data_IF_422590824301
#
_entry.id   IF_422590824301
#
_cell.length_a   1.000
_cell.length_b   1.000
_cell.length_c   1.000
_cell.angle_alpha   90.00
_cell.angle_beta   90.00
_cell.angle_gamma   90.00
#
_symmetry.space_group_name_H-M   'P 1'
#
loop_
_entity.id
_entity.type
_entity.pdbx_description
1 polymer ?
#
# COMPACT_ATOMS: atom_id res chain seq x y z
N UNK A 1 27.27 -58.12 -9.32
CA UNK A 1 25.92 -56.88 -9.74
C UNK A 1 25.00 -56.86 -8.83
N UNK A 2 24.47 -57.28 -7.91
CA UNK A 2 23.61 -56.75 -6.83
C UNK A 2 23.37 -56.22 -5.86
N UNK A 3 24.61 -55.14 -5.26
CA UNK A 3 25.06 -54.62 -4.24
C UNK A 3 24.88 -53.33 -4.40
N UNK A 4 24.76 -52.31 -5.50
CA UNK A 4 24.77 -50.64 -5.77
C UNK A 4 23.24 -50.68 -6.24
N UNK A 5 22.41 -51.44 -6.31
CA UNK A 5 20.51 -51.44 -6.96
C UNK A 5 20.05 -51.26 -5.51
N UNK A 6 20.64 -51.33 -4.52
CA UNK A 6 19.80 -51.16 -3.21
C UNK A 6 19.56 -49.61 -2.67
N UNK A 7 20.76 -48.57 -3.05
CA UNK A 7 21.16 -47.50 -2.68
C UNK A 7 20.72 -46.51 -3.30
N UNK A 8 20.33 -46.41 -4.63
CA UNK A 8 20.22 -46.14 -5.96
C UNK A 8 18.56 -45.75 -5.93
N UNK A 9 17.70 -46.72 -5.06
CA UNK A 9 16.21 -46.62 -5.31
C UNK A 9 15.91 -45.30 -4.30
N UNK A 10 16.27 -45.71 -2.83
CA UNK A 10 15.95 -44.59 -1.90
C UNK A 10 16.89 -43.37 -1.87
N UNK A 11 18.36 -42.98 -2.98
CA UNK A 11 18.64 -41.84 -3.38
C UNK A 11 17.78 -41.19 -4.54
N UNK A 12 17.50 -41.96 -5.12
CA UNK A 12 16.64 -41.48 -6.42
C UNK A 12 15.22 -40.51 -5.89
N UNK A 13 15.18 -41.71 -4.76
CA UNK A 13 13.55 -40.72 -4.03
C UNK A 13 13.61 -39.64 -3.65
N UNK A 14 14.85 -39.73 -2.67
CA UNK A 14 15.29 -38.70 -1.85
C UNK A 14 15.52 -36.95 -3.04
N UNK A 15 16.28 -37.72 -4.06
CA UNK A 15 16.34 -36.52 -5.08
C UNK A 15 15.60 -36.10 -5.78
N UNK A 16 14.76 -36.97 -6.20
CA UNK A 16 12.96 -36.57 -6.53
C UNK A 16 12.34 -35.79 -6.03
N UNK A 17 12.45 -36.18 -4.21
CA UNK A 17 11.49 -35.30 -3.66
C UNK A 17 12.17 -33.98 -3.15
N UNK A 18 13.95 -33.74 -3.21
CA UNK A 18 14.25 -32.40 -2.99
C UNK A 18 13.79 -31.32 -4.40
N UNK A 19 14.09 -32.27 -5.31
CA UNK A 19 13.91 -31.49 -6.89
C UNK A 19 12.30 -31.19 -6.95
N UNK A 20 11.31 -31.73 -6.53
CA UNK A 20 10.09 -31.47 -6.46
C UNK A 20 9.37 -30.26 -5.62
N UNK A 21 10.36 -30.39 -4.18
CA UNK A 21 10.45 -28.96 -3.44
C UNK A 21 10.82 -27.86 -3.94
N UNK A 22 12.07 -27.87 -5.09
CA UNK A 22 12.77 -26.75 -5.53
C UNK A 22 11.39 -26.26 -6.55
N UNK A 23 10.67 -27.21 -7.25
CA UNK A 23 9.98 -26.28 -8.16
C UNK A 23 8.28 -25.89 -6.99
N UNK A 24 8.75 -25.97 -5.99
CA UNK A 24 6.83 -25.68 -5.50
C UNK A 24 6.77 -24.12 -5.09
N UNK A 25 6.65 -23.13 -5.07
CA UNK A 25 6.40 -22.03 -4.57
C UNK A 25 6.57 -21.90 -2.65
N UNK A 26 7.36 -21.35 -2.33
CA UNK A 26 8.23 -20.98 -0.82
C UNK A 26 6.78 -21.27 -0.09
N UNK A 27 6.62 -21.29 0.95
CA UNK A 27 5.27 -21.34 1.63
C UNK A 27 4.95 -19.50 2.25
N UNK A 28 6.45 -19.31 2.32
CA UNK A 28 5.96 -17.71 2.35
C UNK A 28 7.19 -16.98 1.65
N UNK A 29 6.82 -16.37 0.42
CA UNK A 29 7.92 -15.49 0.20
C UNK A 29 8.58 -14.61 0.90
N UNK A 30 9.77 -14.59 1.13
CA UNK A 30 10.78 -13.62 2.38
C UNK A 30 10.67 -12.39 1.99
N UNK A 31 10.27 -11.83 0.47
CA UNK A 31 10.72 -10.55 0.02
C UNK A 31 12.78 -10.07 0.18
N UNK A 32 13.28 -10.69 0.40
CA UNK A 32 14.82 -10.16 1.05
C UNK A 32 15.33 -9.18 -0.03
N UNK A 33 15.25 -9.11 -1.06
CA UNK A 33 16.16 -8.38 -2.00
C UNK A 33 15.49 -7.61 -3.00
N UNK A 34 15.67 -6.45 -3.84
CA UNK A 34 15.26 -5.83 -4.18
C UNK A 34 14.77 -6.90 -5.91
N UNK A 35 13.49 -6.62 -6.17
CA UNK A 35 13.07 -7.45 -7.88
C UNK A 35 12.38 -6.05 -8.39
N UNK A 36 12.40 -7.18 -9.60
CA UNK A 36 11.17 -6.38 -10.67
C UNK A 36 10.26 -6.69 -10.49
N UNK A 37 9.42 -5.74 -10.51
CA UNK A 37 7.55 -5.46 -10.23
C UNK A 37 6.91 -6.40 -11.55
N UNK A 38 5.63 -6.94 -11.53
CA UNK A 38 4.67 -7.44 -12.52
C UNK A 38 4.56 -6.42 -13.19
N UNK A 39 3.99 -6.94 -14.31
CA UNK A 39 4.04 -6.24 -15.52
C UNK A 39 2.27 -6.41 -15.97
N UNK A 40 1.15 -5.95 -15.41
CA UNK A 40 -0.29 -5.85 -15.99
C UNK A 40 -0.03 -4.68 -17.09
N UNK A 41 0.84 -4.19 -17.74
CA UNK A 41 0.57 -3.66 -18.81
C UNK A 41 -0.52 -4.39 -20.01
N UNK A 42 -1.40 -3.36 -20.83
CA UNK A 42 -1.93 -3.77 -21.64
C UNK A 42 -1.68 -4.35 -23.12
N UNK A 43 -1.52 -5.10 -23.83
CA UNK A 43 -1.29 -5.75 -24.82
C UNK A 43 -1.69 -4.30 -26.31
N UNK A 44 -2.71 -3.84 -26.09
CA UNK A 44 -3.10 -2.80 -27.24
C UNK A 44 -3.23 -1.30 -25.84
N UNK A 45 -2.55 -0.64 -26.58
CA UNK A 45 -2.53 0.88 -25.90
C UNK A 45 -3.30 1.86 -26.50
N UNK A 46 -3.71 3.04 -25.63
CA UNK A 46 -4.04 4.17 -26.56
C UNK A 46 -2.62 5.12 -26.48
N UNK A 47 -3.10 5.89 -28.08
CA UNK A 47 -1.99 7.55 -27.57
C UNK A 47 -2.14 7.60 -27.11
N UNK A 48 -1.08 7.92 -26.08
CA UNK A 48 -1.04 9.20 -25.17
C UNK A 48 -0.25 9.97 -25.32
N UNK A 49 -0.50 11.55 -25.14
CA UNK A 49 -0.23 12.70 -24.96
C UNK A 49 0.51 13.31 -23.94
N UNK A 50 1.80 13.63 -24.38
CA UNK A 50 2.58 14.50 -23.09
C UNK A 50 1.11 15.33 -22.56
N UNK A 51 1.10 15.70 -21.71
CA UNK A 51 0.89 16.65 -20.74
C UNK A 51 2.12 17.54 -19.80
N UNK A 52 1.63 18.98 -20.03
CA UNK A 52 2.53 19.99 -18.87
C UNK A 52 2.03 19.89 -17.60
N UNK A 53 0.91 19.11 -17.31
CA UNK A 53 0.19 19.20 -15.76
C UNK A 53 0.02 18.18 -15.72
N UNK A 54 -0.27 16.85 -14.73
CA UNK A 54 -1.28 15.69 -14.56
C UNK A 54 -1.35 15.43 -13.00
N UNK A 55 -2.49 14.74 -12.90
CA UNK A 55 -3.23 14.32 -11.79
C UNK A 55 -2.43 13.49 -11.09
N UNK A 56 -2.06 13.11 -9.74
CA UNK A 56 -1.18 12.19 -8.97
C UNK A 56 -2.49 11.66 -8.02
N UNK A 57 -2.81 10.42 -8.13
CA UNK A 57 -3.66 10.21 -6.99
C UNK A 57 -2.83 9.01 -6.21
N UNK A 58 -3.17 9.02 -4.42
CA UNK A 58 -2.42 7.63 -3.71
C UNK A 58 -4.08 7.57 -3.25
N UNK A 59 -4.50 6.02 -3.35
CA UNK A 59 -5.34 5.28 -2.49
C UNK A 59 -5.06 4.03 -2.08
N UNK A 60 -5.25 3.42 -0.95
CA UNK A 60 -5.56 2.41 0.07
C UNK A 60 -6.96 1.63 -0.26
N UNK A 61 -7.11 0.94 -0.81
CA UNK A 61 -8.24 0.11 -1.52
C UNK A 61 -9.42 -0.46 -0.33
N UNK A 62 -8.29 -0.98 0.41
CA UNK A 62 -8.17 -2.38 1.54
C UNK A 62 -8.95 -2.92 1.13
N UNK A 63 -8.42 -3.54 -0.21
CA UNK A 63 -8.30 -4.93 -0.65
C UNK A 63 -9.74 -5.36 -1.48
N UNK A 64 -10.41 -4.22 -1.48
CA UNK A 64 -11.61 -4.17 -2.25
C UNK A 64 -12.81 -4.34 -0.95
N UNK A 65 -12.39 -4.28 0.11
CA UNK A 65 -13.91 -4.56 0.84
C UNK A 65 -14.97 -3.71 1.37
N UNK A 66 -14.63 -2.18 1.22
CA UNK A 66 -15.20 -1.36 1.42
C UNK A 66 -15.50 -1.24 2.72
N UNK A 67 -16.56 -0.56 3.03
CA UNK A 67 -16.17 -0.18 4.33
C UNK A 67 -17.49 -0.42 5.25
N UNK A 68 -18.71 -1.08 4.32
CA UNK A 68 -20.10 -1.73 4.69
C UNK A 68 -19.70 -3.22 5.58
N UNK A 69 -18.28 -4.18 5.62
CA UNK A 69 -18.24 -4.87 5.88
C UNK A 69 -17.18 -5.02 7.03
N UNK A 70 -17.27 -5.63 8.43
CA UNK A 70 -16.58 -5.19 9.10
C UNK A 70 -15.85 -6.47 9.38
N UNK A 71 -14.69 -6.13 8.88
CA UNK A 71 -13.70 -7.24 8.71
C UNK A 71 -12.58 -7.17 9.98
N UNK A 72 -12.19 -8.90 10.21
CA UNK A 72 -11.84 -9.17 11.72
C UNK A 72 -10.67 -8.27 12.17
N UNK A 73 -9.50 -7.88 11.31
CA UNK A 73 -8.60 -7.33 11.52
C UNK A 73 -8.41 -6.08 12.01
N UNK A 74 -9.69 -5.05 11.32
CA UNK A 74 -9.60 -3.60 11.41
C UNK A 74 -10.85 -3.20 11.36
N UNK A 75 -11.93 -3.79 11.57
CA UNK A 75 -13.20 -3.32 11.71
C UNK A 75 -14.13 -3.68 13.14
N UNK A 76 -13.86 -4.21 13.98
CA UNK A 76 -14.25 -5.42 14.88
C UNK A 76 -15.29 -6.25 14.97
N UNK A 77 -15.32 -6.37 13.14
CA UNK A 77 -16.26 -7.65 13.10
C UNK A 77 -15.65 -8.78 12.82
N UNK A 78 -16.12 -10.04 12.40
CA UNK A 78 -15.93 -11.70 12.67
C UNK A 78 -15.33 -12.23 10.89
N UNK A 79 -15.56 -11.10 10.02
CA UNK A 79 -15.54 -11.57 8.90
C UNK A 79 -13.84 -11.53 8.09
N UNK A 80 -13.97 -13.07 7.56
CA UNK A 80 -12.62 -13.37 6.99
C UNK A 80 -12.44 -13.88 5.74
N UNK A 81 -13.24 -13.65 5.04
CA UNK A 81 -13.39 -14.34 3.82
C UNK A 81 -14.97 -13.45 3.34
N UNK A 82 -14.98 -12.76 2.00
CA UNK A 82 -15.56 -12.46 1.48
C UNK A 82 -15.88 -13.47 0.31
N UNK A 83 -17.76 -13.23 -0.36
CA UNK A 83 -17.90 -13.68 -1.33
C UNK A 83 -17.30 -12.86 -3.08
N UNK A 84 -17.44 -13.57 -4.00
CA UNK A 84 -17.21 -12.87 -5.12
C UNK A 84 -17.77 -11.72 -5.41
N UNK A 85 -19.23 -11.43 -5.30
CA UNK A 85 -19.83 -10.67 -5.15
C UNK A 85 -19.85 -9.28 -4.38
N UNK A 86 -19.69 -9.54 -3.32
CA UNK A 86 -18.74 -8.73 -2.59
C UNK A 86 -17.56 -7.64 -3.04
N UNK A 87 -16.72 -8.34 -3.35
CA UNK A 87 -15.41 -7.71 -3.59
C UNK A 87 -15.77 -7.12 -5.15
N UNK A 88 -16.93 -7.68 -6.18
CA UNK A 88 -16.44 -7.10 -7.32
C UNK A 88 -17.36 -5.85 -7.26
N UNK A 89 -18.13 -5.72 -6.13
CA UNK A 89 -19.58 -4.98 -6.53
C UNK A 89 -18.70 -3.31 -5.85
N UNK A 90 -18.02 -3.76 -4.69
CA UNK A 90 -17.05 -2.37 -4.33
C UNK A 90 -15.78 -2.43 -5.24
N UNK A 91 -15.36 -3.11 -6.16
CA UNK A 91 -14.05 -2.71 -7.03
C UNK A 91 -14.36 -2.32 -8.37
N UNK A 92 -16.19 -2.07 -8.38
CA UNK A 92 -16.83 -1.62 -9.46
C UNK A 92 -17.14 -0.25 -8.89
N UNK A 93 -17.25 0.00 -7.71
CA UNK A 93 -17.19 1.58 -6.83
C UNK A 93 -15.58 2.27 -7.11
N UNK A 94 -14.64 1.22 -6.76
CA UNK A 94 -13.38 1.90 -7.11
C UNK A 94 -13.18 2.11 -8.41
N UNK A 95 -13.01 1.86 -9.15
CA UNK A 95 -13.02 1.58 -10.73
C UNK A 95 -13.90 2.69 -11.76
N UNK A 96 -15.31 3.12 -11.02
CA UNK A 96 -16.41 4.12 -11.17
C UNK A 96 -15.35 5.40 -10.56
N UNK A 97 -15.00 5.52 -9.52
CA UNK A 97 -14.24 6.37 -9.16
C UNK A 97 -12.72 6.66 -9.56
N UNK A 98 -12.28 5.71 -10.16
CA UNK A 98 -10.99 6.13 -10.66
C UNK A 98 -11.01 6.63 -12.74
N UNK A 99 -12.40 6.25 -12.97
CA UNK A 99 -12.51 6.43 -14.38
C UNK A 99 -13.15 8.57 -14.02
N UNK A 100 -13.86 8.31 -13.28
CA UNK A 100 -14.45 9.68 -13.29
C UNK A 100 -13.21 10.66 -12.08
N UNK A 101 -12.39 10.76 -11.33
CA UNK A 101 -11.61 11.35 -10.98
C UNK A 101 -10.41 11.52 -12.36
N UNK A 102 -9.86 10.56 -13.18
CA UNK A 102 -9.34 10.55 -14.01
C UNK A 102 -7.90 10.99 -14.21
N UNK A 103 -7.02 9.89 -12.68
CA UNK A 103 -5.73 10.58 -12.44
C UNK A 103 -4.89 9.66 -13.79
N UNK A 104 -3.54 10.58 -13.69
CA UNK A 104 -2.87 10.18 -15.08
C UNK A 104 -1.66 9.11 -14.50
N UNK A 105 -1.34 9.35 -12.95
CA UNK A 105 -0.52 8.73 -12.42
C UNK A 105 -1.90 7.98 -11.41
N UNK A 106 -1.48 6.66 -10.42
CA UNK A 106 -2.05 5.81 -9.52
C UNK A 106 -1.75 5.10 -8.70
N UNK A 107 -1.47 5.43 -7.80
CA UNK A 107 -0.54 4.71 -6.74
C UNK A 107 -1.69 4.08 -5.62
N UNK A 108 -1.53 2.36 -6.20
CA UNK A 108 -2.63 1.80 -4.93
C UNK A 108 -1.78 0.87 -3.80
N UNK A 109 -2.67 0.82 -2.72
CA UNK A 109 -2.43 -0.22 -1.86
C UNK A 109 -2.92 -1.11 -1.21
N UNK A 110 -2.72 -1.80 -0.81
CA UNK A 110 -3.81 -3.62 -0.33
C UNK A 110 -4.65 -3.82 -1.43
N UNK A 111 -3.65 -4.11 -2.88
CA UNK A 111 -4.24 -4.87 -3.63
C UNK A 111 -4.32 -6.49 -4.01
N UNK A 112 -4.75 -7.18 -3.67
CA UNK A 112 -5.14 -8.39 -3.84
C UNK A 112 -5.07 -9.16 -4.50
N UNK A 113 -4.37 -9.95 -5.42
CA UNK A 113 -4.10 -11.09 -6.36
C UNK A 113 -4.34 -12.34 -5.83
N UNK A 114 -5.40 -13.03 -6.53
CA UNK A 114 -6.05 -14.28 -6.17
C UNK A 114 -6.32 -14.54 -4.75
N UNK A 115 -6.34 -13.52 -3.89
CA UNK A 115 -6.26 -14.41 -2.28
C UNK A 115 -7.53 -14.91 -2.09
N UNK A 116 -7.40 -16.07 -0.76
CA UNK A 116 -8.64 -16.81 -0.75
C UNK A 116 -9.90 -15.72 -0.42
N UNK A 117 -9.01 -14.45 0.95
CA UNK A 117 -9.93 -13.83 1.29
C UNK A 117 -10.93 -12.76 0.88
N UNK A 118 -10.57 -12.81 -0.84
CA UNK A 118 -10.96 -11.83 -2.10
C UNK A 118 -11.58 -12.64 -3.12
N UNK A 119 -11.73 -13.97 -2.35
CA UNK A 119 -12.63 -14.98 -3.73
C UNK A 119 -11.63 -15.11 -4.80
N UNK A 120 -10.16 -15.08 -4.33
CA UNK A 120 -9.48 -15.56 -5.55
C UNK A 120 -9.43 -14.50 -6.53
N UNK A 121 -9.74 -13.52 -7.04
CA UNK A 121 -9.92 -12.59 -7.79
C UNK A 121 -8.44 -11.66 -7.78
N UNK A 122 -7.92 -11.60 -9.36
CA UNK A 122 -6.81 -10.61 -9.54
C UNK A 122 -7.58 -9.23 -9.79
N UNK A 123 -7.38 -8.36 -8.27
CA UNK A 123 -8.14 -6.92 -8.27
C UNK A 123 -6.83 -6.46 -9.35
N UNK A 124 -5.63 -6.55 -9.27
CA UNK A 124 -5.00 -5.57 -10.71
C UNK A 124 -5.32 -5.79 -12.03
N UNK A 125 -5.80 -7.04 -12.39
CA UNK A 125 -6.20 -7.49 -13.38
C UNK A 125 -7.67 -6.71 -13.86
N UNK A 126 -8.45 -6.87 -12.77
CA UNK A 126 -9.76 -6.42 -12.51
C UNK A 126 -9.75 -4.48 -12.83
N UNK A 127 -9.22 -4.00 -12.11
CA UNK A 127 -9.48 -2.57 -12.14
C UNK A 127 -8.21 -2.26 -13.89
N UNK A 128 -7.40 -3.11 -14.14
CA UNK A 128 -6.52 -2.88 -15.37
C UNK A 128 -7.50 -2.64 -16.92
N UNK A 129 -8.63 -3.80 -16.85
CA UNK A 129 -8.97 -3.86 -17.98
C UNK A 129 -10.05 -3.21 -18.01
N UNK A 130 -10.99 -2.51 -17.06
CA UNK A 130 -11.98 -1.57 -16.61
C UNK A 130 -11.77 -0.33 -16.69
N UNK A 131 -10.49 0.29 -16.67
CA UNK A 131 -10.22 1.64 -16.58
C UNK A 131 -9.32 2.26 -17.47
N UNK A 132 -9.13 3.05 -17.69
CA UNK A 132 -8.00 4.11 -19.29
C UNK A 132 -7.01 3.93 -19.02
N UNK A 133 -6.02 3.43 -18.12
CA UNK A 133 -4.83 3.06 -17.59
C UNK A 133 -4.16 2.03 -19.05
N UNK A 134 -2.81 2.30 -19.62
CA UNK A 134 -2.56 1.54 -19.87
C UNK A 134 -1.63 0.51 -19.96
N UNK A 135 -0.68 1.28 -18.56
CA UNK A 135 0.30 0.56 -18.18
C UNK A 135 0.11 0.15 -16.73
N UNK A 136 0.38 -1.01 -15.48
CA UNK A 136 0.31 -0.77 -14.80
C UNK A 136 1.08 -2.05 -14.03
N UNK A 137 1.90 -1.72 -12.74
CA UNK A 137 2.93 -2.68 -12.44
C UNK A 137 2.24 -3.04 -10.89
N UNK A 138 2.42 -3.80 -10.52
CA UNK A 138 2.22 -4.83 -9.09
C UNK A 138 3.62 -5.35 -8.16
N UNK A 139 3.54 -4.68 -6.92
CA UNK A 139 5.06 -5.24 -6.05
C UNK A 139 3.75 -5.75 -5.24
N UNK A 140 4.13 -7.49 -5.06
CA UNK A 140 3.26 -8.22 -3.69
C UNK A 140 4.43 -7.83 -2.44
N UNK A 141 3.77 -7.51 -1.32
CA UNK A 141 4.29 -7.22 -0.09
C UNK A 141 3.92 -7.92 1.08
N UNK A 142 2.89 -8.79 0.59
CA UNK A 142 2.71 -10.25 1.31
C UNK A 142 2.07 -11.44 0.83
N UNK A 143 3.50 -12.51 0.18
CA UNK A 143 2.82 -13.71 -0.25
C UNK A 143 2.38 -14.94 0.56
N UNK A 144 1.79 -15.89 0.66
CA UNK A 144 2.00 -16.74 1.36
C UNK A 144 1.13 -17.99 1.06
N UNK A 145 1.14 -19.14 0.37
CA UNK A 145 0.40 -19.98 -0.01
C UNK A 145 -0.86 -20.56 1.62
N UNK A 146 -0.91 -20.71 2.69
CA UNK A 146 -1.71 -21.08 2.97
C UNK A 146 -0.95 -20.20 4.82
N UNK A 147 -2.06 -19.32 5.22
CA UNK A 147 -2.12 -18.41 6.64
C UNK A 147 -2.95 -19.36 7.42
N UNK A 148 -2.71 -19.75 8.37
CA UNK A 148 -3.28 -21.10 9.20
C UNK A 148 -3.75 -20.50 10.50
N UNK A 149 -4.41 -18.97 10.51
CA UNK A 149 -5.66 -18.36 11.41
C UNK A 149 -6.49 -17.83 10.59
N UNK A 150 -7.60 -18.15 11.49
CA UNK A 150 -8.98 -16.90 11.03
C UNK A 150 -9.44 -17.42 9.57
N UNK A 151 -9.12 -18.02 9.31
CA UNK A 151 -9.89 -18.75 8.13
C UNK A 151 -9.08 -17.79 6.73
N UNK A 152 -7.74 -16.98 7.06
CA UNK A 152 -7.14 -16.11 5.94
C UNK A 152 -6.88 -17.11 4.79
N UNK A 153 -6.12 -17.98 4.89
CA UNK A 153 -5.61 -18.90 3.69
C UNK A 153 -4.72 -18.29 2.62
N UNK A 154 -4.96 -18.82 1.58
CA UNK A 154 -3.67 -18.02 0.71
C UNK A 154 -3.56 -16.60 0.55
N UNK A 155 -2.37 -15.54 0.77
CA UNK A 155 -2.99 -14.04 0.64
C UNK A 155 -1.53 -13.68 -0.32
N UNK A 156 -1.77 -13.16 -1.69
CA UNK A 156 -0.76 -12.57 -2.22
C UNK A 156 -1.50 -11.25 -2.57
N UNK A 157 -0.99 -10.07 -1.28
CA UNK A 157 -1.22 -8.56 -1.64
C UNK A 157 -0.10 -7.91 -2.08
N UNK A 158 -0.37 -6.79 -2.40
CA UNK A 158 0.82 -5.69 -2.94
C UNK A 158 0.16 -4.34 -3.05
N UNK A 159 0.96 -3.35 -3.80
CA UNK A 159 1.06 -2.23 -3.76
C UNK A 159 1.17 -2.00 -5.74
N UNK A 160 0.72 -1.33 -6.01
CA UNK A 160 0.77 -0.77 -7.47
C UNK A 160 0.57 0.48 -7.95
N UNK A 161 1.23 0.60 -9.08
CA UNK A 161 1.64 2.03 -10.03
C UNK A 161 0.89 1.87 -11.73
N UNK A 162 -0.69 2.45 -11.26
CA UNK A 162 -0.96 2.51 -12.67
C UNK A 162 -0.92 3.69 -13.75
N UNK A 163 -0.31 3.92 -14.32
CA UNK A 163 0.11 4.80 -15.47
C UNK A 163 -0.11 5.37 -16.69
N UNK A 164 -0.83 6.27 -16.88
CA UNK A 164 -0.82 6.64 -18.70
C UNK A 164 -0.14 6.72 -19.45
N UNK A 165 1.42 6.40 -18.91
CA UNK A 165 2.39 6.34 -19.94
C UNK A 165 2.87 4.78 -19.03
N UNK A 166 4.55 5.00 -20.14
CA UNK A 166 5.55 3.11 -19.86
C UNK A 166 6.15 3.70 -18.92
N UNK A 167 6.22 2.96 -17.82
CA UNK A 167 7.49 2.78 -16.68
C UNK A 167 8.58 2.05 -17.22
N UNK A 168 9.55 2.18 -16.83
CA UNK A 168 10.99 1.38 -16.82
C UNK A 168 11.70 0.99 -15.85
N UNK A 169 12.50 0.28 -15.41
CA UNK A 169 12.77 0.31 -13.92
C UNK A 169 11.91 -0.24 -13.39
N UNK A 170 11.08 -0.72 -13.12
CA UNK A 170 9.65 -1.06 -12.15
C UNK A 170 10.67 -1.69 -11.07
N UNK A 171 11.03 -1.28 -9.50
CA UNK A 171 11.24 -2.10 -8.71
C UNK A 171 10.54 -1.89 -7.59
N UNK A 172 10.49 -3.44 -6.66
CA UNK A 172 9.97 -3.34 -5.62
C UNK A 172 11.65 -3.41 -4.53
N UNK A 173 11.36 -2.44 -3.19
CA UNK A 173 12.85 -2.51 -2.51
C UNK A 173 12.07 -2.81 -1.28
N UNK A 174 12.23 -3.77 -0.13
CA UNK A 174 12.13 -4.51 0.89
C UNK A 174 12.37 -3.10 1.71
N UNK A 175 11.29 -3.08 2.91
CA UNK A 175 11.36 -2.14 4.13
C UNK A 175 11.97 -3.22 5.33
N UNK A 176 12.57 -2.41 6.10
CA UNK A 176 12.85 -3.28 7.21
C UNK A 176 11.35 -4.66 8.32
N UNK A 177 11.53 -5.33 8.51
CA UNK A 177 10.66 -5.99 9.25
C UNK A 177 10.51 -5.43 10.65
N UNK A 178 9.23 -6.14 11.26
CA UNK A 178 8.57 -5.42 12.38
C UNK A 178 9.68 -6.19 13.95
N UNK A 179 10.08 -5.74 14.59
CA UNK A 179 10.85 -6.07 15.96
C UNK A 179 9.91 -6.66 16.74
N UNK A 180 9.21 -5.96 16.87
CA UNK A 180 8.14 -6.28 18.11
C UNK A 180 7.61 -7.79 18.03
N UNK A 181 7.48 -8.22 16.64
CA UNK A 181 6.50 -9.82 16.66
C UNK A 181 7.39 -10.71 17.12
N UNK A 182 7.13 -11.74 17.94
CA UNK A 182 7.64 -12.90 17.77
C UNK A 182 8.24 -13.73 16.16
N UNK A 183 9.06 -14.77 16.13
CA UNK A 183 9.53 -15.01 15.31
C UNK A 183 8.53 -16.07 14.16
N UNK A 184 7.25 -16.26 14.77
CA UNK A 184 6.67 -17.18 14.25
C UNK A 184 5.31 -16.36 13.43
N UNK A 185 4.68 -15.63 14.08
CA UNK A 185 3.81 -14.60 13.72
C UNK A 185 4.94 -13.81 12.96
N UNK A 186 5.86 -12.83 12.99
CA UNK A 186 7.25 -11.94 12.09
C UNK A 186 6.92 -13.17 11.09
N UNK A 187 6.93 -14.58 10.83
CA UNK A 187 7.26 -15.39 9.37
C UNK A 187 5.91 -14.99 8.68
N UNK A 188 4.75 -15.37 9.41
CA UNK A 188 3.86 -15.00 8.31
C UNK A 188 3.14 -13.52 8.28
N UNK A 189 4.09 -12.62 8.73
CA UNK A 189 3.41 -11.26 8.68
C UNK A 189 3.39 -10.41 7.34
N UNK A 190 2.78 -9.35 7.00
CA UNK A 190 3.05 -8.52 5.67
C UNK A 190 4.70 -8.21 5.88
N UNK A 191 5.33 -7.66 4.81
CA UNK A 191 6.52 -7.52 4.61
C UNK A 191 6.60 -6.30 3.69
N UNK A 192 6.42 -4.75 4.10
CA UNK A 192 6.46 -3.46 3.78
C UNK A 192 7.24 -3.14 2.55
N UNK A 193 7.09 -2.72 1.33
CA UNK A 193 7.99 -2.42 0.10
C UNK A 193 8.05 -1.20 -0.38
N UNK A 194 8.48 -0.71 -0.83
CA UNK A 194 8.22 0.33 -1.68
C UNK A 194 8.60 0.16 -3.45
N UNK A 195 7.62 0.78 -3.84
CA UNK A 195 7.87 0.58 -5.71
C UNK A 195 8.37 2.04 -5.88
N UNK A 196 9.38 1.81 -6.89
CA UNK A 196 9.64 2.86 -7.89
C UNK A 196 9.95 2.40 -9.14
N UNK A 197 9.68 3.49 -10.11
CA UNK A 197 9.85 3.45 -11.76
C UNK A 197 10.04 4.55 -12.38
N UNK A 198 10.44 4.48 -13.73
CA UNK A 198 10.78 6.21 -14.25
C UNK A 198 9.46 6.28 -15.83
N UNK A 199 9.18 6.84 -16.02
CA UNK A 199 8.48 7.18 -16.82
C UNK A 199 8.96 8.16 -17.52
N UNK A 200 8.41 8.32 -19.03
CA UNK A 200 9.39 9.24 -19.94
C UNK A 200 8.03 9.58 -21.09
N UNK A 201 7.49 11.04 -20.52
CA UNK A 201 5.78 11.09 -21.70
C UNK A 201 6.81 11.27 -23.28
N UNK A 202 6.05 11.45 -24.20
CA UNK A 202 6.13 11.78 -25.95
C UNK A 202 6.93 12.71 -26.18
N UNK A 203 6.87 14.11 -24.89
CA UNK A 203 7.62 15.45 -25.38
C UNK A 203 8.79 15.05 -24.81
N UNK A 204 9.28 14.13 -24.15
CA UNK A 204 10.98 13.80 -23.64
C UNK A 204 10.77 14.38 -21.76
N UNK A 205 10.27 14.52 -21.02
CA UNK A 205 9.59 14.75 -19.77
C UNK A 205 9.92 14.08 -19.31
N UNK A 206 10.69 13.61 -18.28
CA UNK A 206 11.03 12.23 -17.17
C UNK A 206 10.01 12.63 -15.87
N UNK A 207 9.71 11.49 -15.65
CA UNK A 207 9.46 11.65 -13.95
C UNK A 207 9.47 10.27 -13.05
N UNK A 208 10.33 10.89 -11.83
CA UNK A 208 10.31 8.71 -10.89
C UNK A 208 9.06 9.13 -10.50
N UNK A 209 8.73 7.61 -10.19
CA UNK A 209 7.59 7.39 -9.46
C UNK A 209 7.71 6.91 -8.29
N UNK A 210 7.02 7.13 -7.01
CA UNK A 210 7.76 6.50 -6.04
C UNK A 210 6.52 6.12 -4.77
N UNK A 211 5.97 4.74 -4.66
CA UNK A 211 4.53 4.38 -4.11
C UNK A 211 4.98 3.65 -3.06
N UNK A 212 4.36 3.81 -1.73
CA UNK A 212 4.87 2.99 -0.19
C UNK A 212 3.60 2.75 0.27
N UNK A 213 3.43 1.89 1.13
CA UNK A 213 2.76 1.26 2.21
C UNK A 213 2.98 1.02 3.69
N UNK A 214 3.55 1.97 4.26
CA UNK A 214 4.57 1.94 5.67
C UNK A 214 3.49 1.18 6.78
N UNK A 215 4.17 0.12 7.62
CA UNK A 215 3.66 -0.80 9.15
C UNK A 215 2.38 0.04 9.67
N UNK A 216 1.17 -0.50 9.92
CA UNK A 216 0.41 0.34 10.67
C UNK A 216 0.40 0.05 12.39
N UNK A 217 0.24 -1.50 12.33
CA UNK A 217 0.20 -1.71 13.70
C UNK A 217 1.65 -1.96 14.72
N UNK A 218 2.80 -1.71 14.21
CA UNK A 218 3.85 -1.67 15.05
C UNK A 218 4.26 -0.67 15.98
N UNK A 219 4.43 -1.10 17.45
CA UNK A 219 4.94 -0.80 18.60
C UNK A 219 6.27 -0.56 19.23
N UNK A 220 6.90 -0.59 17.64
CA UNK A 220 8.56 -0.30 18.01
C UNK A 220 8.99 0.90 17.08
N UNK A 221 10.42 0.82 16.39
CA UNK A 221 10.85 1.97 15.68
C UNK A 221 10.27 1.48 14.41
N UNK A 222 9.95 0.49 14.09
CA UNK A 222 9.85 0.03 12.66
C UNK A 222 9.35 0.96 11.70
N UNK A 223 8.16 1.96 12.07
CA UNK A 223 7.77 2.49 11.28
C UNK A 223 8.69 3.69 10.80
N UNK A 224 9.59 4.24 11.90
CA UNK A 224 10.83 5.36 11.77
C UNK A 224 11.33 4.44 11.20
N UNK A 225 12.04 3.36 10.80
CA UNK A 225 13.41 2.42 10.09
C UNK A 225 12.57 2.58 8.52
N UNK A 226 11.22 2.20 8.49
CA UNK A 226 10.69 2.17 7.10
C UNK A 226 10.54 3.10 6.48
N UNK A 227 10.10 4.77 7.86
CA UNK A 227 10.40 5.81 6.60
C UNK A 227 11.61 6.28 6.31
N UNK A 228 12.72 6.48 7.05
CA UNK A 228 14.08 6.29 6.96
C UNK A 228 14.56 5.59 5.91
N UNK A 229 14.39 4.30 5.54
CA UNK A 229 14.71 3.80 3.96
C UNK A 229 13.83 4.50 2.95
N UNK A 230 12.30 4.62 3.27
CA UNK A 230 11.63 4.81 2.21
C UNK A 230 12.76 6.68 1.37
N UNK A 231 12.77 7.23 2.56
CA UNK A 231 13.27 9.04 2.56
C UNK A 231 14.92 8.24 1.75
N UNK A 232 15.27 7.28 1.98
CA UNK A 232 16.93 7.39 1.56
C UNK A 232 16.47 7.26 0.01
N UNK A 233 15.59 6.02 -0.40
CA UNK A 233 15.38 5.59 -2.15
C UNK A 233 14.51 6.92 -2.80
N UNK A 234 13.90 7.83 -1.95
CA UNK A 234 13.71 9.12 -2.68
C UNK A 234 14.66 9.98 -2.90
N UNK A 235 15.52 10.12 -1.98
CA UNK A 235 16.65 10.75 -2.14
C UNK A 235 18.55 10.74 -3.39
N UNK A 236 17.91 9.21 -3.26
CA UNK A 236 18.63 8.88 -4.53
C UNK A 236 18.18 8.86 -5.79
N UNK A 237 16.97 8.66 -5.98
CA UNK A 237 16.27 9.33 -7.08
C UNK A 237 15.78 10.82 -7.33
N UNK A 238 16.16 11.94 -6.36
CA UNK A 238 15.85 12.91 -6.50
C UNK A 238 17.72 13.75 -6.79
N UNK A 239 18.43 12.61 -6.35
CA UNK A 239 19.73 13.38 -6.85
C UNK A 239 20.25 13.43 -8.33
N UNK A 240 19.39 12.14 -8.57
CA UNK A 240 19.72 11.91 -10.66
C UNK A 240 19.07 13.37 -11.41
N UNK A 241 18.48 14.61 -10.38
CA UNK A 241 18.14 15.57 -11.23
C UNK A 241 16.65 15.10 -11.94
N UNK A 242 16.27 14.34 -12.20
CA UNK A 242 14.76 13.65 -12.94
C UNK A 242 13.97 14.52 -11.58
N UNK A 243 12.48 14.92 -12.02
CA UNK A 243 10.85 15.33 -10.84
C UNK A 243 11.02 13.94 -10.17
N UNK A 244 10.58 14.28 -9.33
CA UNK A 244 10.26 12.91 -8.05
C UNK A 244 9.03 13.35 -7.87
N UNK A 245 7.99 12.59 -8.29
CA UNK A 245 6.49 12.14 -7.33
C UNK A 245 6.78 11.02 -6.29
N UNK A 246 5.59 11.19 -5.35
CA UNK A 246 6.10 9.78 -4.11
C UNK A 246 5.00 9.99 -3.60
N UNK A 247 3.99 9.04 -2.52
CA UNK A 247 3.10 9.40 -1.83
C UNK A 247 2.96 7.59 -1.84
N UNK A 248 1.85 7.44 -0.65
CA UNK A 248 1.60 6.50 -0.44
C UNK A 248 0.12 6.24 1.09
N UNK A 249 -0.13 5.47 1.46
CA UNK A 249 0.03 5.51 2.86
C UNK A 249 0.98 5.12 3.44
N UNK A 250 1.24 6.19 4.81
CA UNK A 250 2.55 6.06 5.67
C UNK A 250 2.13 5.89 7.15
N UNK A 251 1.03 5.59 7.50
CA UNK A 251 0.53 5.27 8.77
C UNK A 251 0.76 6.17 9.79
N UNK A 252 1.30 7.30 9.43
CA UNK A 252 1.71 8.63 10.21
C UNK A 252 0.82 9.55 9.70
N UNK A 253 0.81 10.23 11.44
CA UNK A 253 0.11 11.53 11.29
C UNK A 253 0.77 12.65 10.83
N UNK A 254 0.53 13.64 10.56
CA UNK A 254 0.95 15.03 10.02
C UNK A 254 1.24 15.24 11.51
N UNK A 255 2.20 16.14 11.51
CA UNK A 255 3.06 16.75 12.66
C UNK A 255 2.01 18.13 13.11
N UNK A 256 1.46 18.22 13.99
CA UNK A 256 0.56 19.28 14.96
C UNK A 256 -0.69 18.41 14.42
N UNK A 257 -1.05 17.47 14.38
CA UNK A 257 -2.26 17.02 14.86
C UNK A 257 -2.75 16.94 15.59
N UNK A 258 -4.39 17.47 15.98
CA UNK A 258 -5.10 18.04 16.82
C UNK A 258 -5.46 16.85 18.18
N UNK A 259 -5.49 15.22 17.39
CA UNK A 259 -5.73 14.07 17.93
C UNK A 259 -4.49 12.88 17.68
N UNK A 260 -3.61 12.83 18.51
CA UNK A 260 -2.78 11.35 18.46
C UNK A 260 -2.66 9.92 19.12
N UNK A 261 -3.82 10.02 19.93
CA UNK A 261 -4.50 8.80 20.71
C UNK A 261 -5.50 8.47 19.90
N UNK A 262 -6.11 7.43 19.23
CA UNK A 262 -7.56 7.05 18.58
C UNK A 262 -7.92 5.88 19.37
N UNK A 263 -8.10 5.41 20.21
CA UNK A 263 -8.02 4.37 21.21
C UNK A 263 -9.27 3.72 21.68
N UNK A 264 -10.15 4.71 22.22
CA UNK A 264 -11.08 5.04 22.22
C UNK A 264 -12.46 5.00 21.22
N UNK A 265 -11.58 5.90 20.40
CA UNK A 265 -12.31 6.14 18.82
C UNK A 265 -12.58 4.34 18.03
N UNK A 266 -11.41 3.65 18.13
CA UNK A 266 -11.49 2.49 17.33
C UNK A 266 -11.31 1.40 18.16
N UNK A 267 -11.80 1.39 19.22
CA UNK A 267 -11.80 0.29 20.48
C UNK A 267 -13.10 -1.07 20.09
N UNK A 268 -13.30 -2.15 19.95
CA UNK A 268 -14.27 -2.79 19.70
C UNK A 268 -14.91 -2.73 21.24
N UNK A 269 -16.45 -3.45 21.01
CA UNK A 269 -17.33 -2.90 22.34
C UNK A 269 -16.77 -3.54 23.53
N UNK A 270 -15.86 -4.81 23.52
CA UNK A 270 -15.60 -5.51 24.70
C UNK A 270 -14.25 -5.07 25.34
N UNK A 271 -13.51 -4.29 24.29
CA UNK A 271 -11.62 -3.67 24.79
C UNK A 271 -11.95 -2.31 25.57
N UNK A 272 -10.70 -2.04 26.30
CA UNK A 272 -10.44 -1.28 27.32
C UNK A 272 -9.51 -0.78 27.32
N UNK A 273 -9.16 -0.04 27.43
CA UNK A 273 -7.75 0.93 27.12
C UNK A 273 -7.51 2.36 28.29
N UNK A 274 -6.87 2.76 28.37
CA UNK A 274 -6.13 3.95 29.58
C UNK A 274 -6.73 3.82 31.00
N UNK A 275 -6.93 2.27 31.13
CA UNK A 275 -7.19 2.38 32.76
C UNK A 275 -6.43 1.29 33.16
N UNK A 276 -6.11 1.45 34.65
CA UNK A 276 -4.83 1.12 35.40
C UNK A 276 -5.18 -0.34 35.33
N UNK A 277 -4.42 -1.25 34.78
CA UNK A 277 -4.24 -2.52 34.30
C UNK A 277 -4.37 -3.25 33.24
N UNK A 278 -4.50 -2.70 32.33
CA UNK A 278 -4.84 -2.61 30.80
C UNK A 278 -3.70 -2.98 30.64
N UNK A 279 -3.46 -4.16 29.75
CA UNK A 279 -2.30 -4.86 28.64
C UNK A 279 -2.72 -5.20 27.80
N UNK A 280 -2.46 -4.68 26.24
CA UNK A 280 -1.74 -3.16 26.28
C UNK A 280 -2.65 -2.06 26.75
N UNK A 281 -2.00 -1.02 26.64
CA UNK A 281 -2.28 0.06 27.71
C UNK A 281 -3.10 1.22 26.55
N UNK A 282 -2.73 0.66 25.45
CA UNK A 282 -3.38 1.35 24.24
C UNK A 282 -3.48 0.17 23.37
N UNK A 283 -4.30 0.55 21.85
CA UNK A 283 -4.70 -0.35 20.92
C UNK A 283 -3.38 -0.04 19.64
N UNK A 284 -3.12 -1.33 19.32
CA UNK A 284 -2.09 -0.99 18.65
C UNK A 284 -2.61 -0.57 16.97
N UNK A 285 -2.21 0.37 16.48
CA UNK A 285 -2.24 1.17 15.11
C UNK A 285 -3.04 2.23 15.86
N UNK A 286 -3.41 2.55 16.88
CA UNK A 286 -4.17 3.80 17.24
C UNK A 286 -3.37 4.72 18.41
N UNK A 287 -2.57 4.59 18.80
CA UNK A 287 -1.90 5.48 19.30
C UNK A 287 -0.27 6.04 18.61
N UNK A 288 -0.37 7.18 17.89
CA UNK A 288 0.27 7.74 17.50
C UNK A 288 1.31 8.99 17.95
N UNK A 289 1.23 9.04 19.39
CA UNK A 289 1.72 10.24 20.46
C UNK A 289 3.04 10.00 20.08
N UNK A 290 3.82 8.74 19.92
CA UNK A 290 5.34 8.25 20.47
C UNK A 290 6.17 9.05 18.89
N UNK A 291 5.24 9.29 17.94
CA UNK A 291 5.79 8.73 16.65
C UNK A 291 4.76 10.08 15.64
N UNK A 292 4.57 11.06 16.26
CA UNK A 292 3.96 12.56 15.73
C UNK A 292 4.75 13.62 15.01
N UNK A 293 6.44 13.57 15.26
CA UNK A 293 7.75 14.19 14.75
C UNK A 293 8.24 13.35 13.71
N UNK A 294 7.80 12.16 13.61
CA UNK A 294 8.38 11.61 12.65
C UNK A 294 8.50 11.63 11.16
N UNK A 295 7.60 12.26 10.58
CA UNK A 295 7.52 12.74 9.24
C UNK A 295 7.79 14.36 9.26
N UNK A 296 8.39 15.14 10.06
CA UNK A 296 9.08 16.05 9.71
C UNK A 296 9.96 16.30 9.02
N UNK A 297 11.31 15.02 9.47
CA UNK A 297 11.92 15.10 7.67
C UNK A 297 12.18 15.34 6.45
N UNK A 298 10.60 14.56 5.93
CA UNK A 298 10.08 14.93 4.67
C UNK A 298 9.22 16.23 4.09
N UNK A 299 8.53 16.37 5.13
CA UNK A 299 8.25 17.86 5.26
C UNK A 299 8.92 18.99 5.06
N UNK A 300 10.35 18.75 5.57
CA UNK A 300 11.84 19.48 5.13
C UNK A 300 12.23 19.25 4.12
N UNK A 301 12.60 17.96 3.28
CA UNK A 301 13.33 17.78 2.34
C UNK A 301 12.05 17.76 0.95
N UNK A 302 11.36 17.80 1.31
CA UNK A 302 10.24 17.56 0.11
C UNK A 302 8.97 18.62 0.12
N UNK A 303 8.53 18.97 -1.38
CA UNK A 303 7.13 19.92 -1.45
C UNK A 303 5.80 18.73 -1.16
N UNK A 304 5.15 19.00 -0.36
CA UNK A 304 4.03 18.26 0.16
C UNK A 304 2.93 18.64 -0.84
N UNK A 305 1.90 17.79 -1.07
CA UNK A 305 1.20 18.19 -1.79
C UNK A 305 -0.42 18.68 -1.37
N UNK A 306 -0.21 18.78 0.19
CA UNK A 306 -0.70 19.54 1.13
C UNK A 306 -0.08 20.17 2.23
N UNK A 307 0.39 21.37 1.91
CA UNK A 307 1.04 22.29 3.51
C UNK A 307 1.18 22.26 4.42
N UNK A 308 1.29 22.32 5.53
CA UNK A 308 1.73 21.99 6.89
C UNK A 308 0.14 23.15 7.45
N UNK A 309 0.53 24.64 6.96
CA UNK A 309 -0.08 25.68 7.27
C UNK A 309 -1.19 25.66 6.63
N UNK A 310 -2.27 24.48 5.58
CA UNK A 310 -3.21 24.58 5.20
C UNK A 310 -3.50 23.32 6.05
N UNK A 311 -3.57 22.58 6.53
CA UNK A 311 -2.99 21.22 7.44
C UNK A 311 -4.37 21.74 8.80
N UNK A 312 -2.96 22.40 9.38
CA UNK A 312 -3.56 23.03 10.46
C UNK A 312 -4.92 24.19 10.56
N UNK A 313 -4.77 24.63 8.88
CA UNK A 313 -6.32 25.51 9.41
C UNK A 313 -7.19 25.16 9.57
N UNK A 314 -7.59 23.49 8.75
CA UNK A 314 -8.65 22.64 9.02
C UNK A 314 -8.32 21.09 8.51
N UNK A 315 -8.39 20.79 9.40
CA UNK A 315 -7.64 19.16 9.29
C UNK A 315 -8.83 18.30 8.73
N UNK A 316 -9.57 18.83 9.28
CA UNK A 316 -11.01 17.75 8.78
C UNK A 316 -11.29 17.63 7.49
N UNK A 317 -10.93 18.76 6.90
CA UNK A 317 -10.84 18.87 5.10
C UNK A 317 -10.51 17.77 4.24
N UNK A 318 -8.89 17.61 5.05
CA UNK A 318 -7.67 16.43 4.71
C UNK A 318 -7.72 15.46 5.28
N UNK A 319 -8.75 14.85 5.93
CA UNK A 319 -8.61 13.83 6.83
C UNK A 319 -8.78 12.11 5.34
N UNK A 320 -8.28 11.38 5.83
CA UNK A 320 -8.02 10.36 4.98
C UNK A 320 -8.23 9.05 5.27
N UNK A 321 -8.44 8.75 6.58
CA UNK A 321 -8.55 7.41 7.40
C UNK A 321 -9.50 7.58 8.79
N UNK A 322 -10.14 6.25 8.48
CA UNK A 322 -11.27 6.18 9.33
C UNK A 322 -11.57 4.87 9.42
N UNK A 323 -11.52 3.59 10.54
CA UNK A 323 -12.00 2.60 11.31
C UNK A 323 -12.87 2.19 10.54
N UNK A 324 -14.56 2.76 11.44
CA UNK A 324 -15.59 2.89 11.03
C UNK A 324 -16.19 3.07 9.98
N UNK A 325 -16.95 2.16 9.42
CA UNK A 325 -18.05 2.65 8.33
C UNK A 325 -19.09 3.90 8.43
N UNK A 326 -19.35 3.93 9.90
CA UNK A 326 -20.72 5.27 10.21
C UNK A 326 -20.06 6.31 10.57
N UNK A 327 -18.68 6.30 10.60
CA UNK A 327 -17.84 7.43 10.89
C UNK A 327 -16.94 8.30 9.98
N UNK A 328 -17.35 9.72 9.30
CA UNK A 328 -16.42 10.59 8.95
C UNK A 328 -14.93 10.08 9.25
N UNK A 329 -14.24 10.29 8.11
CA UNK A 329 -12.62 10.51 8.28
C UNK A 329 -12.31 11.26 9.62
N UNK A 330 -11.34 10.63 10.01
CA UNK A 330 -10.56 11.03 11.73
C UNK A 330 -9.38 11.50 11.79
N UNK A 331 -8.65 11.26 11.03
CA UNK A 331 -6.92 11.45 10.93
C UNK A 331 -6.82 10.94 9.53
N UNK A 332 -5.10 11.77 9.12
CA UNK A 332 -4.73 11.50 7.86
C UNK A 332 -3.65 11.02 7.77
N UNK A 333 -3.41 10.26 6.91
CA UNK A 333 -2.47 8.67 6.33
C UNK A 333 -2.24 8.62 5.34
N UNK A 334 -2.49 9.41 4.46
CA UNK A 334 -1.82 9.31 3.04
C UNK A 334 -1.90 10.74 2.30
N UNK A 335 -0.50 10.49 1.56
CA UNK A 335 0.20 11.59 1.18
C UNK A 335 0.94 11.73 0.14
N UNK A 336 0.78 12.55 -0.93
CA UNK A 336 1.82 13.06 -1.64
C UNK A 336 2.93 13.80 -1.20
N UNK A 337 3.97 13.53 -1.64
CA UNK A 337 4.95 14.74 -1.87
C UNK A 337 6.07 14.62 -3.42
N UNK A 338 6.40 15.75 -3.55
CA UNK A 338 8.04 16.08 -5.06
C UNK A 338 8.71 16.66 -4.69
N UNK A 339 10.08 16.13 -5.19
CA UNK A 339 11.08 17.69 -5.35
C UNK A 339 10.46 18.74 -5.78
N UNK A 340 9.47 18.80 -6.41
CA UNK A 340 9.17 20.50 -6.97
C UNK A 340 7.92 20.59 -6.59
N UNK A 341 7.27 22.06 -6.81
CA UNK A 341 6.32 22.64 -6.13
C UNK A 341 5.11 21.97 -7.15
N UNK A 342 3.85 21.92 -6.24
CA UNK A 342 2.81 21.25 -6.70
C UNK A 342 2.07 22.18 -7.03
N UNK A 343 0.66 22.76 -7.88
CA UNK A 343 -0.03 23.24 -7.76
C UNK A 343 -0.99 23.77 -6.58
N UNK A 344 -0.88 25.22 -6.65
CA UNK A 344 -1.29 25.89 -5.26
C UNK A 344 -3.08 24.95 -5.25
N UNK A 345 -3.17 24.36 -4.15
CA UNK A 345 -4.69 24.30 -3.62
C UNK A 345 -5.38 23.06 -4.85
N UNK A 346 -4.40 22.48 -5.23
CA UNK A 346 -4.87 21.53 -6.01
C UNK A 346 -5.14 20.00 -5.07
N UNK A 347 -4.37 20.17 -3.90
CA UNK A 347 -4.88 19.24 -3.50
C UNK A 347 -6.27 18.98 -3.10
N UNK A 348 -6.56 17.38 -2.87
CA UNK A 348 -7.87 17.06 -2.56
C UNK A 348 -8.20 15.37 -1.74
N UNK A 349 -8.98 15.63 -0.86
CA UNK A 349 -9.11 14.16 -0.24
C UNK A 349 -10.71 13.92 -0.12
N UNK A 350 -10.52 12.93 -1.07
CA UNK A 350 -12.05 12.36 -1.64
C UNK A 350 -12.75 12.07 -0.88
N UNK A 351 -14.09 12.71 0.19
CA UNK A 351 -14.38 12.05 0.89
C UNK A 351 -15.97 11.67 0.43
N UNK A 352 -16.09 11.81 -0.75
CA UNK A 352 -17.36 11.26 -1.42
C UNK A 352 -17.26 9.71 -1.94
N UNK A 353 -16.28 9.17 -1.42
CA UNK A 353 -15.96 7.77 -1.64
C UNK A 353 -15.95 7.22 -0.53
N UNK A 354 -16.77 7.41 0.96
CA UNK A 354 -15.86 6.89 1.84
C UNK A 354 -16.56 6.01 2.28
N UNK A 355 -17.44 5.07 1.31
CA UNK A 355 -18.14 3.99 1.46
C UNK A 355 -16.93 2.74 0.74
N UNK A 356 -16.64 3.41 -0.33
CA UNK A 356 -15.42 2.99 -0.96
C UNK A 356 -14.01 1.91 -0.21
N UNK A 357 -13.82 2.48 0.75
CA UNK A 357 -12.66 2.18 0.84
C UNK A 357 -12.45 2.79 2.74
N UNK A 358 -11.84 2.40 3.48
CA UNK A 358 -11.73 3.35 4.88
C UNK A 358 -10.78 4.30 4.62
N UNK A 359 -10.15 4.27 3.34
CA UNK A 359 -9.22 5.36 3.12
C UNK A 359 -9.82 6.50 1.88
N UNK A 360 -9.77 7.66 2.31
CA UNK A 360 -9.86 8.35 0.89
C UNK A 360 -8.95 8.02 0.10
N UNK A 361 -9.03 8.20 -1.15
CA UNK A 361 -8.34 8.75 -2.38
C UNK A 361 -7.67 10.38 -1.92
N UNK A 362 -6.29 10.41 -2.06
CA UNK A 362 -6.00 12.01 -2.42
C UNK A 362 -5.18 12.18 -3.40
N UNK A 363 -5.85 13.35 -4.44
CA UNK A 363 -5.04 13.69 -5.24
C UNK A 363 -4.60 14.79 -5.13
N UNK A 364 -3.37 14.95 -6.09
CA UNK A 364 -3.08 16.77 -6.52
C UNK A 364 -2.30 16.47 -7.93
N UNK A 365 -2.48 18.21 -8.45
CA UNK A 365 -1.44 18.39 -9.58
C UNK A 365 -0.41 18.69 -9.53
N UNK A 366 0.96 18.26 -10.19
CA UNK A 366 1.88 18.99 -10.83
C UNK A 366 2.65 19.06 -11.92
N UNK A 367 3.24 20.36 -11.73
CA UNK A 367 3.82 20.62 -13.64
C UNK A 367 4.96 20.25 -13.65
N UNK A 368 5.05 19.76 -14.97
CA UNK A 368 6.04 18.60 -15.43
C UNK A 368 6.74 19.10 -16.06
N UNK A 369 8.31 18.84 -15.83
CA UNK A 369 9.32 19.53 -16.69
C UNK A 369 9.84 20.40 -16.44
N UNK A 370 9.98 21.28 -15.08
CA UNK A 370 10.56 22.13 -14.92
C UNK A 370 11.59 21.68 -13.83
#
# INVERSE_FOLDING_TARGET
>A
MKKYTSYIVPIFFILITVLTFQKCDPLVDTIDDVRDCVDYSKTNKNLQLAKDTILVMTWNIRFGCGTEILWFGDACGDRTVLTRDEVTKNLDRIVSAINTIKPDILMLQEVDVKCKRTAYIDQMKYIMDRTYFDFGYYATNWNIQFIPSDGIGRIDEGNAILSRWKLTNVKLHPLPLRNDLDALTKYFYVREIVMSGKTIMPNGNEINIVNTHLSAFSTDDTKKRQLEKYISICDDLKETGIQLVTGGDYNLLPPNSDSTDYCDEDKCIDEHFHSKGDDPFHKEGSNYTPEISWLIPLYEKYYPSLPMDKYIADQQLYFSHATYPDIPYDRTLDYLFSNTQWIIDSHISHHEYRKYSDHASVTAKLVVGK
#
